data_IF_279331190216
#
_entry.id   IF_279331190216
#
_cell.length_a   1.000
_cell.length_b   1.000
_cell.length_c   1.000
_cell.angle_alpha   90.00
_cell.angle_beta   90.00
_cell.angle_gamma   90.00
#
_symmetry.space_group_name_H-M   'P 1'
#
loop_
_entity.id
_entity.type
_entity.pdbx_description
1 polymer ?
#
# COMPACT_ATOMS: atom_id res chain seq x y z
N UNK A 1 14.13 9.18 -5.74
CA UNK A 1 14.58 7.68 -4.97
C UNK A 1 13.88 6.75 -4.82
N UNK A 2 13.20 6.34 -6.39
CA UNK A 2 12.00 4.56 -5.93
C UNK A 2 12.56 3.67 -7.32
N UNK A 3 13.70 3.73 -7.33
CA UNK A 3 14.54 3.12 -8.68
C UNK A 3 14.53 1.54 -8.83
N UNK A 4 14.90 1.49 -7.62
CA UNK A 4 14.68 -0.01 -7.29
C UNK A 4 13.73 -1.04 -6.52
N UNK A 5 12.83 -0.17 -6.10
CA UNK A 5 11.43 -1.47 -5.90
C UNK A 5 10.67 -1.88 -7.05
N UNK A 6 10.16 -0.70 -8.12
CA UNK A 6 10.08 -1.25 -9.06
C UNK A 6 10.37 -2.53 -10.11
N UNK A 7 11.41 -2.84 -9.92
CA UNK A 7 12.31 -4.17 -10.02
C UNK A 7 11.40 -5.43 -9.44
N UNK A 8 10.91 -5.11 -7.95
CA UNK A 8 10.98 -6.20 -7.17
C UNK A 8 8.99 -6.40 -6.90
N UNK A 9 8.84 -5.42 -7.72
CA UNK A 9 6.91 -5.82 -8.02
C UNK A 9 6.74 -7.12 -8.61
N UNK A 10 5.57 -8.20 -7.79
CA UNK A 10 5.21 -9.13 -8.48
C UNK A 10 4.17 -9.13 -8.58
N UNK A 11 3.14 -9.84 -9.65
CA UNK A 11 1.63 -9.21 -9.44
C UNK A 11 0.90 -9.96 -8.50
N UNK A 12 1.26 -10.41 -7.60
CA UNK A 12 0.53 -10.75 -6.30
C UNK A 12 1.24 -9.11 -5.24
N UNK A 13 1.50 -8.41 -5.60
CA UNK A 13 1.94 -7.16 -4.36
C UNK A 13 0.69 -6.29 -4.10
N UNK A 14 0.56 -5.89 -3.61
CA UNK A 14 -0.67 -5.13 -3.09
C UNK A 14 -0.16 -3.42 -2.49
N UNK A 15 -0.84 -2.53 -2.95
CA UNK A 15 -0.32 -1.18 -2.62
C UNK A 15 -1.55 -0.64 -1.16
N UNK A 16 -1.05 -0.32 -0.47
CA UNK A 16 -1.67 -0.16 1.13
C UNK A 16 -1.22 1.50 1.32
N UNK A 17 -2.04 2.25 1.63
CA UNK A 17 -1.73 3.52 2.73
C UNK A 17 -1.71 3.30 3.94
N UNK A 18 -0.90 3.16 4.50
CA UNK A 18 -0.97 3.45 6.36
C UNK A 18 -1.43 4.65 6.99
N UNK A 19 -2.56 4.86 7.85
CA UNK A 19 -3.53 5.47 8.30
C UNK A 19 -2.14 6.65 8.83
N UNK A 20 -1.84 7.92 8.48
CA UNK A 20 -1.22 9.08 8.65
C UNK A 20 0.64 8.60 8.33
N UNK A 21 0.33 8.11 6.72
CA UNK A 21 1.85 7.93 5.75
C UNK A 21 1.37 8.82 5.04
N UNK A 22 2.61 9.81 4.67
CA UNK A 22 2.26 10.30 3.34
C UNK A 22 2.27 9.60 1.56
N UNK A 23 2.48 8.67 1.51
CA UNK A 23 3.22 8.05 0.58
C UNK A 23 2.81 6.61 0.57
N UNK A 24 2.29 6.06 -0.28
CA UNK A 24 2.11 4.43 -0.49
C UNK A 24 2.90 3.67 -0.51
N UNK A 25 2.34 2.48 -0.12
CA UNK A 25 3.81 1.54 0.00
C UNK A 25 3.12 0.02 -0.24
N UNK A 26 4.17 -0.95 -1.12
CA UNK A 26 3.58 -2.14 -1.39
C UNK A 26 4.26 -3.29 -0.50
N UNK A 27 3.45 -4.25 -0.36
CA UNK A 27 3.07 -5.47 0.75
C UNK A 27 3.26 -6.34 -0.37
N UNK A 28 3.43 -7.37 0.28
CA UNK A 28 3.36 -9.05 -0.38
C UNK A 28 2.73 -9.97 0.79
N UNK A 29 2.16 -10.47 0.67
CA UNK A 29 0.57 -11.60 1.21
C UNK A 29 1.96 -12.61 1.33
N UNK A 30 2.32 -12.99 2.64
CA UNK A 30 2.55 -14.39 2.82
C UNK A 30 1.44 -15.56 2.02
N UNK A 31 1.57 -16.95 1.30
CA UNK A 31 1.15 -17.35 0.89
C UNK A 31 -0.08 -18.44 2.08
N UNK A 32 0.13 -18.20 3.08
CA UNK A 32 -0.97 -18.90 3.71
C UNK A 32 -1.38 -18.27 5.30
N UNK A 33 -1.22 -16.55 5.08
CA UNK A 33 -1.52 -16.19 6.52
C UNK A 33 -2.01 -14.51 6.10
N UNK A 34 -2.87 -13.92 7.09
CA UNK A 34 -3.33 -12.40 7.10
C UNK A 34 -1.90 -11.54 7.50
N UNK A 35 -0.76 -11.88 7.01
CA UNK A 35 0.18 -11.37 7.21
C UNK A 35 1.25 -10.38 5.92
N UNK A 36 1.87 -9.30 5.85
CA UNK A 36 2.36 -9.17 5.04
C UNK A 36 3.73 -8.54 5.36
N UNK A 37 4.47 -8.85 4.36
CA UNK A 37 5.85 -8.25 4.37
C UNK A 37 5.86 -6.89 3.50
N UNK A 38 6.54 -6.02 4.47
CA UNK A 38 6.20 -4.60 3.84
C UNK A 38 8.07 -4.14 2.54
N UNK A 39 7.36 -4.46 1.48
CA UNK A 39 8.51 -4.38 0.36
C UNK A 39 9.04 -3.01 0.61
N UNK A 40 8.33 -1.71 0.47
CA UNK A 40 8.77 -0.55 0.37
C UNK A 40 7.71 0.58 -0.05
N UNK A 41 8.52 1.44 0.11
CA UNK A 41 7.68 2.96 -0.10
C UNK A 41 7.35 3.31 -1.97
N UNK A 42 6.23 3.53 -2.51
CA UNK A 42 6.17 3.55 -3.66
C UNK A 42 5.17 5.10 -4.56
N UNK A 43 5.61 5.19 -5.46
CA UNK A 43 4.59 6.81 -6.12
C UNK A 43 3.51 6.10 -6.77
N UNK A 44 2.23 6.73 -6.48
CA UNK A 44 1.59 6.09 -7.12
C UNK A 44 0.14 7.71 -7.47
N UNK A 45 0.36 7.96 -8.62
CA UNK A 45 -0.31 9.02 -9.22
C UNK A 45 -1.65 8.95 -8.95
N UNK A 46 -2.31 9.85 -8.52
CA UNK A 46 -3.74 10.25 -7.89
C UNK A 46 -4.16 9.63 -6.43
N UNK A 47 -3.06 9.28 -5.85
CA UNK A 47 -2.77 8.70 -4.09
C UNK A 47 -2.00 9.55 -3.12
N UNK A 48 -1.01 10.23 -3.64
CA UNK A 48 -0.04 11.40 -2.85
C UNK A 48 -0.88 12.73 -2.66
N UNK A 49 -1.53 12.99 -2.67
CA UNK A 49 -2.64 14.38 -2.91
C UNK A 49 -3.76 14.15 -1.67
N UNK A 50 -3.59 12.95 -0.94
CA UNK A 50 -4.90 13.15 -0.10
C UNK A 50 -6.36 12.19 -0.69
N UNK A 51 -6.90 11.87 -2.15
CA UNK A 51 -7.69 11.38 -2.84
C UNK A 51 -7.89 9.68 -2.47
N UNK A 52 -7.08 9.56 -1.55
CA UNK A 52 -7.36 7.92 -0.78
C UNK A 52 -8.45 8.08 0.42
N UNK A 53 -7.83 9.40 1.33
CA UNK A 53 -8.55 9.96 2.56
C UNK A 53 -10.10 10.47 2.07
N UNK A 54 -9.84 10.73 0.78
CA UNK A 54 -11.29 11.63 0.12
C UNK A 54 -12.04 10.15 -0.58
N UNK A 55 -11.68 9.70 -0.79
CA UNK A 55 -12.00 8.24 -1.44
C UNK A 55 -12.64 6.96 -0.13
N UNK A 56 -12.21 7.22 1.23
CA UNK A 56 -12.28 6.46 2.23
C UNK A 56 -13.54 7.41 2.77
N UNK A 57 -13.37 8.65 2.70
CA UNK A 57 -14.93 9.57 3.54
C UNK A 57 -15.79 9.15 2.35
N UNK A 58 -15.52 9.23 1.29
CA UNK A 58 -16.78 8.57 -0.03
C UNK A 58 -17.39 7.48 0.57
N UNK A 59 -16.62 6.48 1.38
CA UNK A 59 -16.99 5.26 1.06
C UNK A 59 -17.06 4.55 0.21
N UNK A 60 -15.76 4.91 -0.97
CA UNK A 60 -14.94 4.07 -2.04
C UNK A 60 -14.03 3.07 -1.70
N UNK A 61 -13.59 3.99 -0.34
CA UNK A 61 -12.66 2.64 0.40
C UNK A 61 -13.12 2.58 1.73
N UNK A 62 -12.09 1.37 2.27
CA UNK A 62 -12.23 0.48 3.57
C UNK A 62 -11.09 0.97 4.00
N UNK A 63 -11.04 0.88 5.81
CA UNK A 63 -9.92 0.83 6.65
C UNK A 63 -9.95 -0.64 6.58
N UNK A 64 -8.30 -1.49 6.66
CA UNK A 64 -8.44 -2.74 7.46
C UNK A 64 -6.96 -2.56 8.45
N UNK A 65 -7.05 -3.80 9.29
CA UNK A 65 -6.24 -4.18 10.13
C UNK A 65 -5.47 -4.99 9.46
N UNK A 66 -4.24 -5.07 9.52
CA UNK A 66 -3.49 -6.16 8.76
C UNK A 66 -2.18 -6.28 9.65
N UNK A 67 -1.29 -7.60 9.79
CA UNK A 67 -0.31 -7.66 10.64
C UNK A 67 0.85 -6.97 9.65
N UNK A 68 1.92 -6.32 9.74
CA UNK A 68 3.21 -6.22 9.21
C UNK A 68 4.52 -6.72 9.71
N UNK A 69 5.03 -8.06 9.11
CA UNK A 69 6.05 -8.72 9.48
C UNK A 69 7.70 -8.02 9.08
#
# INVERSE_FOLDING_TARGET
MATWLAYRMEPSDIIAIFAGAKVPYVLRAFKDQDKYSLIGECYVHGLMEGEAFEELEQGKRKLETFAVM
#
